data_IF_313209643798
#
_entry.id   IF_313209643798
#
_cell.length_a   1.000
_cell.length_b   1.000
_cell.length_c   1.000
_cell.angle_alpha   90.00
_cell.angle_beta   90.00
_cell.angle_gamma   90.00
#
_symmetry.space_group_name_H-M   'P 1'
#
loop_
_entity.id
_entity.type
_entity.pdbx_description
1 polymer ?
#
# COMPACT_ATOMS: atom_id res chain seq x y z
N UNK A 1 -10.67 -6.26 -11.33
CA UNK A 1 -9.61 -5.38 -11.50
C UNK A 1 -8.85 -5.53 -12.73
N UNK A 2 -8.36 -6.49 -13.26
CA UNK A 2 -7.72 -6.92 -14.25
C UNK A 2 -8.12 -6.34 -15.23
N UNK A 3 -9.73 -6.28 -15.78
CA UNK A 3 -10.70 -6.48 -16.66
C UNK A 3 -10.98 -5.08 -17.06
N UNK A 4 -10.43 -4.05 -16.20
CA UNK A 4 -10.34 -2.47 -16.72
C UNK A 4 -9.10 -2.26 -16.93
N UNK A 5 -7.96 -2.58 -16.18
CA UNK A 5 -6.93 -2.35 -16.67
C UNK A 5 -6.43 -2.71 -18.34
N UNK A 6 -7.33 -3.91 -18.49
CA UNK A 6 -7.01 -4.58 -19.72
C UNK A 6 -7.94 -4.07 -20.64
N UNK A 7 -8.69 -2.94 -20.57
CA UNK A 7 -10.16 -2.86 -21.42
C UNK A 7 -9.34 -1.10 -22.06
N UNK A 8 -10.22 -0.70 -23.13
CA UNK A 8 -9.86 0.59 -23.82
C UNK A 8 -10.79 1.35 -22.79
N UNK A 9 -10.93 1.36 -21.09
CA UNK A 9 -11.46 2.36 -20.93
C UNK A 9 -10.22 3.51 -20.25
N UNK A 10 -10.71 4.69 -20.53
CA UNK A 10 -9.78 6.01 -20.53
C UNK A 10 -9.76 6.52 -19.31
N UNK A 11 -9.69 6.08 -18.04
CA UNK A 11 -9.95 6.34 -16.63
C UNK A 11 -8.42 7.30 -16.28
N UNK A 12 -9.42 8.23 -15.37
CA UNK A 12 -8.13 9.27 -14.97
C UNK A 12 -7.68 8.67 -13.63
N UNK A 13 -8.62 7.91 -12.48
CA UNK A 13 -7.79 7.52 -11.52
C UNK A 13 -8.40 6.06 -11.47
N UNK A 14 -7.85 5.30 -10.77
CA UNK A 14 -8.35 3.80 -10.08
C UNK A 14 -7.73 3.51 -8.69
N UNK A 15 -8.82 3.16 -7.29
CA UNK A 15 -8.07 2.97 -6.79
C UNK A 15 -9.20 1.78 -5.93
N UNK A 16 -8.48 0.59 -5.15
CA UNK A 16 -8.98 -0.15 -4.54
C UNK A 16 -8.75 -1.11 -3.06
N UNK A 17 -9.95 -0.93 -2.58
CA UNK A 17 -9.58 -0.76 -0.90
C UNK A 17 -10.02 -2.76 -0.60
N UNK A 18 -9.06 -2.53 0.14
CA UNK A 18 -9.22 -4.15 1.05
C UNK A 18 -9.05 -3.95 2.53
N UNK A 19 -10.22 -4.75 3.13
CA UNK A 19 -10.28 -4.52 4.79
C UNK A 19 -10.49 -6.07 5.39
N UNK A 20 -10.72 -6.00 6.70
CA UNK A 20 -11.08 -6.99 7.23
C UNK A 20 -12.61 -7.09 7.92
N UNK A 21 -13.38 -5.98 7.98
CA UNK A 21 -14.62 -5.86 7.89
C UNK A 21 -15.82 -5.45 6.57
N UNK A 22 -14.81 -5.10 5.48
CA UNK A 22 -16.13 -4.84 4.53
C UNK A 22 -15.34 -5.20 3.34
N UNK A 23 -16.22 -6.26 2.20
CA UNK A 23 -15.81 -6.66 0.75
C UNK A 23 -15.38 -5.64 0.15
N UNK A 24 -14.29 -6.08 -0.47
CA UNK A 24 -13.33 -5.13 -1.77
C UNK A 24 -14.11 -4.20 -2.53
N UNK A 25 -13.64 -3.21 -2.55
CA UNK A 25 -14.10 -1.71 -3.42
C UNK A 25 -12.93 -0.97 -4.11
N UNK A 26 -13.77 -0.60 -5.62
CA UNK A 26 -12.61 -0.43 -6.21
C UNK A 26 -13.86 0.92 -6.65
N UNK A 27 -12.74 1.89 -6.88
CA UNK A 27 -12.93 3.27 -7.48
C UNK A 27 -12.56 3.81 -8.62
N UNK A 28 -13.52 4.31 -9.19
CA UNK A 28 -12.73 4.68 -10.86
C UNK A 28 -13.29 6.17 -11.26
N UNK A 29 -12.44 7.05 -11.33
CA UNK A 29 -12.58 8.26 -12.11
C UNK A 29 -12.58 8.25 -13.94
N UNK A 30 -13.51 8.95 -14.30
CA UNK A 30 -13.23 9.64 -15.28
C UNK A 30 -13.83 10.60 -15.62
N UNK A 31 -12.88 11.52 -16.62
CA UNK A 31 -12.68 13.36 -16.83
C UNK A 31 -12.89 12.92 -18.13
N UNK A 32 -13.89 14.01 -18.54
CA UNK A 32 -14.03 14.38 -20.30
C UNK A 32 -15.34 15.06 -20.63
N UNK A 33 -15.71 15.04 -22.09
CA UNK A 33 -16.88 15.44 -22.06
C UNK A 33 -18.15 14.60 -21.54
N UNK A 34 -19.28 15.14 -21.39
CA UNK A 34 -20.75 14.45 -21.20
C UNK A 34 -20.78 13.08 -21.86
N UNK A 35 -20.62 13.28 -23.26
CA UNK A 35 -21.10 11.93 -23.96
C UNK A 35 -19.67 10.99 -23.83
N UNK A 36 -18.40 10.97 -23.64
CA UNK A 36 -17.63 10.70 -22.97
C UNK A 36 -17.99 9.92 -21.99
N UNK A 37 -18.05 10.38 -20.77
CA UNK A 37 -18.28 9.61 -20.26
C UNK A 37 -19.69 9.21 -19.58
N UNK A 38 -20.62 9.29 -20.20
CA UNK A 38 -21.59 8.34 -20.43
C UNK A 38 -21.57 7.16 -21.15
N UNK A 39 -20.51 7.01 -22.01
CA UNK A 39 -19.80 6.16 -23.09
C UNK A 39 -18.71 5.21 -21.81
N UNK A 40 -18.09 5.51 -21.00
CA UNK A 40 -16.78 4.84 -20.11
C UNK A 40 -17.57 4.18 -19.09
N UNK A 41 -18.73 4.93 -18.57
CA UNK A 41 -19.23 4.30 -17.87
C UNK A 41 -20.59 3.28 -18.17
N UNK A 42 -20.93 3.30 -19.41
CA UNK A 42 -22.02 2.32 -19.93
C UNK A 42 -20.88 0.88 -20.28
N UNK A 43 -19.61 0.93 -20.39
CA UNK A 43 -18.40 0.11 -21.43
C UNK A 43 -17.95 -0.22 -19.67
N UNK A 44 -17.74 0.90 -18.39
CA UNK A 44 -17.56 -0.19 -17.05
C UNK A 44 -18.55 -0.98 -16.72
N UNK A 45 -20.03 -0.47 -16.45
CA UNK A 45 -21.05 -1.85 -16.18
C UNK A 45 -20.56 -2.63 -16.69
N UNK A 46 -20.50 -2.68 -18.66
CA UNK A 46 -20.63 -3.97 -18.72
C UNK A 46 -19.08 -5.25 -18.15
N UNK A 47 -18.13 -4.12 -17.75
CA UNK A 47 -17.14 -5.15 -17.50
C UNK A 47 -17.08 -5.30 -16.10
N UNK A 48 -17.89 -4.86 -15.18
CA UNK A 48 -18.38 -4.85 -14.03
C UNK A 48 -19.69 -5.72 -13.30
N UNK A 49 -20.27 -6.61 -14.70
CA UNK A 49 -21.77 -7.15 -14.54
C UNK A 49 -21.66 -8.00 -13.51
N UNK A 50 -20.26 -8.53 -12.42
CA UNK A 50 -20.77 -9.23 -11.21
C UNK A 50 -20.76 -8.17 -10.05
N UNK A 51 -20.61 -6.55 -10.35
CA UNK A 51 -20.54 -5.65 -8.80
C UNK A 51 -21.55 -5.03 -9.08
N UNK A 52 -22.05 -4.52 -8.01
CA UNK A 52 -22.57 -3.45 -7.52
C UNK A 52 -21.80 -2.16 -7.87
N UNK A 53 -22.53 -1.28 -8.71
CA UNK A 53 -21.87 -0.16 -9.73
C UNK A 53 -22.75 1.42 -8.99
N UNK A 54 -21.83 2.08 -8.22
CA UNK A 54 -23.05 3.59 -8.00
C UNK A 54 -21.80 4.67 -8.21
N UNK A 55 -22.57 5.10 -8.24
CA UNK A 55 -21.60 6.69 -7.88
C UNK A 55 -21.03 6.84 -6.45
N UNK A 56 -20.07 7.36 -6.47
CA UNK A 56 -19.19 7.51 -5.02
C UNK A 56 -18.81 8.89 -4.56
N UNK A 57 -19.02 9.73 -3.57
CA UNK A 57 -19.02 10.81 -3.22
C UNK A 57 -17.24 11.39 -3.51
N UNK A 58 -17.14 12.37 -4.17
CA UNK A 58 -15.79 12.99 -3.87
C UNK A 58 -14.83 12.67 -2.57
N UNK A 59 -15.85 13.03 -1.67
CA UNK A 59 -14.72 12.52 -0.22
C UNK A 59 -13.69 11.05 -0.77
N UNK A 60 -14.35 10.21 -1.81
CA UNK A 60 -13.57 8.79 -1.77
C UNK A 60 -11.78 8.98 -1.61
N UNK A 61 -11.66 10.40 -2.68
CA UNK A 61 -10.34 10.31 -2.84
C UNK A 61 -9.64 10.88 -1.58
N UNK A 62 -9.64 11.16 -0.76
CA UNK A 62 -8.83 11.01 0.42
C UNK A 62 -8.65 9.91 1.60
N UNK A 63 -9.11 9.11 0.66
CA UNK A 63 -8.83 7.20 1.43
C UNK A 63 -7.38 6.99 1.77
N UNK A 64 -6.42 7.53 0.91
CA UNK A 64 -5.27 7.51 1.68
C UNK A 64 -4.57 8.11 2.71
N UNK A 65 -5.30 9.39 3.16
CA UNK A 65 -5.05 10.37 4.31
C UNK A 65 -6.25 9.83 4.97
N UNK A 66 -6.73 8.80 5.05
CA UNK A 66 -7.99 8.60 5.69
C UNK A 66 -7.07 7.11 7.04
N UNK A 67 -6.24 6.38 5.96
CA UNK A 67 -5.68 5.60 6.66
C UNK A 67 -4.43 5.62 7.94
N UNK A 68 -4.05 7.40 7.82
CA UNK A 68 -3.66 8.13 9.15
C UNK A 68 -4.59 8.22 9.75
N UNK A 69 -5.98 8.35 9.57
CA UNK A 69 -6.73 8.92 11.02
C UNK A 69 -6.98 8.11 11.80
N UNK A 70 -6.35 7.36 12.31
CA UNK A 70 -6.10 6.15 13.47
C UNK A 70 -6.52 7.20 14.80
N UNK A 71 -6.71 6.81 15.73
CA UNK A 71 -6.73 7.23 17.21
C UNK A 71 -5.62 6.69 18.39
N UNK A 72 -5.32 5.47 18.00
CA UNK A 72 -4.22 5.21 18.46
C UNK A 72 -3.14 4.77 18.55
N UNK A 73 -2.01 5.72 18.00
CA UNK A 73 -0.60 5.49 17.82
C UNK A 73 0.32 4.33 18.47
N UNK A 74 -0.06 4.28 19.38
CA UNK A 74 0.55 3.20 20.61
C UNK A 74 0.48 2.00 19.78
N UNK A 75 -0.97 1.15 19.01
CA UNK A 75 -0.96 0.28 18.96
C UNK A 75 -1.68 0.38 17.14
N UNK A 76 -0.97 1.27 16.14
CA UNK A 76 -0.95 1.41 15.19
C UNK A 76 0.26 1.11 14.06
N UNK A 77 0.35 0.46 12.90
CA UNK A 77 1.42 0.78 12.04
C UNK A 77 0.90 0.86 10.55
N UNK A 78 2.05 1.86 10.25
CA UNK A 78 1.47 2.29 8.51
C UNK A 78 2.68 1.97 7.75
N UNK A 79 2.44 0.83 6.59
CA UNK A 79 3.29 0.30 5.55
C UNK A 79 2.70 1.05 4.29
N UNK A 80 4.22 1.20 3.41
CA UNK A 80 4.25 1.42 2.28
C UNK A 80 4.49 0.05 1.16
N UNK A 81 4.30 -0.29 0.53
CA UNK A 81 5.02 -1.53 -0.61
C UNK A 81 4.67 -1.42 -1.79
N UNK A 82 4.62 -2.07 -2.26
CA UNK A 82 5.04 -2.26 -3.81
C UNK A 82 4.81 -4.00 -3.99
N UNK A 83 4.26 -4.07 -5.11
CA UNK A 83 4.35 -5.53 -6.05
C UNK A 83 4.19 -5.33 -7.29
N UNK A 84 3.99 -6.78 -7.86
CA UNK A 84 3.86 -6.98 -9.33
C UNK A 84 2.09 -6.79 -9.62
N UNK A 85 1.50 -6.03 -10.49
CA UNK A 85 0.29 -6.53 -10.15
C UNK A 85 -0.28 -7.28 -10.61
N UNK A 86 -0.04 -8.05 -11.86
CA UNK A 86 -0.48 -9.68 -11.06
C UNK A 86 -0.24 -10.23 -10.01
N UNK A 87 0.19 -10.24 -9.05
CA UNK A 87 0.39 -10.54 -7.85
C UNK A 87 -0.94 -9.90 -7.02
N UNK A 88 -1.86 -9.34 -6.88
CA UNK A 88 -2.69 -8.48 -6.19
C UNK A 88 -3.09 -9.33 -5.77
N UNK A 89 -3.77 -9.98 -5.89
CA UNK A 89 -4.77 -11.49 -5.10
C UNK A 89 -4.01 -12.07 -4.14
N UNK A 90 -2.92 -12.85 -4.54
CA UNK A 90 -1.76 -13.58 -4.12
C UNK A 90 -1.83 -12.50 -2.50
N UNK A 91 -1.08 -10.96 -2.91
CA UNK A 91 -0.74 -10.27 -2.10
C UNK A 91 -1.62 -9.51 -1.08
N UNK A 92 -3.39 -9.60 -1.50
CA UNK A 92 -4.26 -9.65 -0.44
C UNK A 92 -4.80 -10.71 0.48
N UNK A 93 -4.28 -12.11 -0.19
CA UNK A 93 -4.54 -13.46 0.56
C UNK A 93 -2.98 -13.59 1.43
N UNK A 94 -1.88 -12.51 1.52
CA UNK A 94 -1.23 -12.81 2.10
C UNK A 94 -1.28 -12.07 3.27
N UNK A 95 -1.77 -10.78 3.29
CA UNK A 95 -1.94 -9.55 3.86
C UNK A 95 -2.93 -10.51 5.03
N UNK A 96 -3.84 -10.77 4.56
CA UNK A 96 -5.31 -11.05 5.78
C UNK A 96 -4.60 -12.12 6.08
N UNK A 97 -4.06 -13.35 5.67
CA UNK A 97 -3.17 -14.31 6.33
C UNK A 97 -2.17 -13.84 7.55
N UNK A 98 -1.61 -13.20 6.83
CA UNK A 98 -0.68 -12.35 8.33
C UNK A 98 -1.30 -12.12 9.40
N UNK A 99 -2.27 -10.80 9.06
CA UNK A 99 -2.84 -10.44 10.14
C UNK A 99 -4.01 -11.08 11.17
N UNK A 100 -4.44 -11.87 10.44
CA UNK A 100 -5.65 -13.10 10.79
C UNK A 100 -4.39 -13.56 11.61
N UNK A 101 -3.31 -14.55 11.65
CA UNK A 101 -2.69 -15.57 12.81
C UNK A 101 -1.69 -14.36 13.71
N UNK A 102 -1.33 -12.73 13.71
CA UNK A 102 -1.09 -12.24 14.64
C UNK A 102 -2.70 -11.26 15.08
N UNK A 103 -3.48 -11.38 14.96
CA UNK A 103 -4.57 -11.09 15.49
C UNK A 103 -4.90 -9.71 15.42
N UNK A 104 -4.63 -8.92 14.22
CA UNK A 104 -4.60 -7.27 13.41
C UNK A 104 -5.70 -7.22 12.84
N UNK A 105 -6.23 -6.17 13.07
CA UNK A 105 -7.02 -5.52 12.16
C UNK A 105 -6.07 -4.90 11.43
N UNK A 106 -6.42 -4.47 10.04
CA UNK A 106 -6.20 -4.29 8.55
C UNK A 106 -6.95 -3.58 7.57
N UNK A 107 -6.46 -2.63 7.22
CA UNK A 107 -6.52 -2.05 5.99
C UNK A 107 -5.97 -1.47 4.55
N UNK A 108 -6.35 -1.79 3.87
CA UNK A 108 -5.43 -1.45 2.16
C UNK A 108 -5.93 -0.30 1.40
N UNK A 109 -5.44 0.38 0.61
CA UNK A 109 -5.52 1.22 0.14
C UNK A 109 -4.91 0.86 -1.59
N UNK A 110 -4.38 0.53 -2.83
CA UNK A 110 -4.17 0.40 -3.69
C UNK A 110 -4.29 1.09 -4.85
N UNK A 111 -3.26 1.03 -5.81
CA UNK A 111 -3.49 1.71 -7.28
C UNK A 111 -2.80 0.61 -8.02
N UNK A 112 -3.83 0.75 -9.19
CA UNK A 112 -3.69 -0.39 -10.21
C UNK A 112 -1.88 -0.66 -10.89
N UNK A 113 -0.89 0.26 -10.43
CA UNK A 113 0.16 0.31 -10.88
C UNK A 113 1.07 -0.82 -10.09
N UNK A 114 0.37 -1.30 -8.56
CA UNK A 114 0.63 -2.23 -8.01
C UNK A 114 1.32 -1.52 -6.85
N UNK A 115 1.11 -0.24 -6.12
CA UNK A 115 1.83 0.50 -5.05
C UNK A 115 0.37 0.57 -4.10
N UNK A 116 0.63 0.23 -3.20
CA UNK A 116 -0.26 0.40 -1.94
C UNK A 116 0.02 0.62 -0.58
N UNK A 117 -0.59 1.01 0.52
CA UNK A 117 -0.70 1.63 1.84
C UNK A 117 -1.75 0.34 2.72
N UNK A 118 -0.79 0.07 3.47
CA UNK A 118 -1.56 -0.89 4.62
C UNK A 118 -1.35 -0.25 5.99
N UNK A 119 -2.48 -0.21 6.55
CA UNK A 119 -2.79 0.25 7.92
C UNK A 119 -2.89 -1.24 8.75
N UNK A 120 -2.12 -1.64 9.86
CA UNK A 120 -2.33 -2.69 10.60
C UNK A 120 -2.72 -2.08 12.27
N UNK A 121 -3.28 -2.42 12.74
CA UNK A 121 -4.12 -1.70 14.38
C UNK A 121 -4.10 -3.21 15.29
N UNK A 122 -3.08 -3.00 16.50
CA UNK A 122 -3.21 -4.55 17.25
C UNK A 122 -1.89 -4.29 18.48
N UNK A 123 -1.63 -5.22 18.68
CA UNK A 123 -0.59 -5.20 19.92
C UNK A 123 0.80 -5.13 19.20
N UNK A 124 1.71 -4.20 19.56
CA UNK A 124 3.11 -4.05 18.83
C UNK A 124 3.65 -4.98 18.64
N UNK A 125 3.82 -6.14 19.65
CA UNK A 125 5.03 -7.50 19.03
C UNK A 125 3.87 -8.54 18.11
N UNK A 126 2.92 -8.21 17.89
CA UNK A 126 1.96 -8.66 16.82
C UNK A 126 2.21 -7.68 15.24
N UNK A 127 2.43 -6.28 15.40
CA UNK A 127 2.52 -5.54 14.61
C UNK A 127 3.97 -6.28 13.48
N UNK A 128 4.97 -5.79 14.83
CA UNK A 128 5.91 -6.42 14.20
C UNK A 128 6.26 -7.49 13.47
N UNK A 129 5.49 -8.75 13.73
CA UNK A 129 5.05 -9.98 13.28
C UNK A 129 5.00 -9.91 12.30
N UNK A 130 3.72 -9.53 11.71
CA UNK A 130 2.86 -9.50 10.61
C UNK A 130 4.36 -8.45 9.99
N UNK A 131 4.60 -7.45 10.14
CA UNK A 131 5.02 -6.51 9.16
C UNK A 131 6.58 -7.56 8.85
N UNK A 132 6.93 -8.06 9.20
CA UNK A 132 8.21 -8.72 8.95
C UNK A 132 8.03 -9.82 7.88
N UNK A 133 7.05 -10.66 8.66
CA UNK A 133 6.46 -11.69 7.66
C UNK A 133 6.31 -11.47 5.91
N UNK A 134 5.04 -10.07 6.32
CA UNK A 134 4.67 -9.71 4.92
C UNK A 134 6.25 -8.50 4.04
N UNK A 135 7.18 -8.37 4.61
CA UNK A 135 8.34 -7.93 4.02
C UNK A 135 9.04 -8.84 3.05
N UNK A 136 9.19 -10.42 4.09
CA UNK A 136 10.45 -11.24 3.77
C UNK A 136 9.11 -11.85 2.54
N UNK A 137 8.15 -12.18 2.64
CA UNK A 137 7.49 -12.56 1.13
C UNK A 137 7.33 -11.35 -0.33
N UNK A 138 7.15 -9.93 0.55
CA UNK A 138 7.36 -9.47 -0.72
C UNK A 138 8.67 -9.29 -1.37
N UNK A 139 10.02 -9.41 -0.47
CA UNK A 139 10.58 -9.02 -1.14
C UNK A 139 11.36 -10.49 -1.94
N UNK A 140 10.73 -11.86 -1.82
CA UNK A 140 10.82 -12.79 -2.44
C UNK A 140 9.62 -12.69 -4.00
N UNK A 141 8.91 -12.08 -3.73
CA UNK A 141 8.33 -11.64 -5.14
C UNK A 141 8.57 -10.45 -5.63
N UNK A 142 9.75 -9.10 -6.01
CA UNK A 142 10.11 -8.65 -6.55
C UNK A 142 9.60 -7.19 -5.98
N UNK A 143 8.84 -7.71 -4.49
CA UNK A 143 8.04 -6.48 -4.36
C UNK A 143 8.91 -5.47 -3.02
N UNK A 144 8.45 -5.14 -2.73
CA UNK A 144 9.01 -4.01 -1.46
C UNK A 144 7.87 -3.60 -0.42
N UNK A 145 8.29 -3.16 0.78
CA UNK A 145 7.30 -2.84 1.90
C UNK A 145 8.19 -2.11 2.82
N UNK A 146 7.98 -0.66 2.69
CA UNK A 146 8.38 0.38 3.56
C UNK A 146 7.47 1.02 5.07
N UNK A 147 8.16 0.86 6.23
CA UNK A 147 7.17 1.06 7.16
C UNK A 147 7.21 2.71 7.50
N UNK A 148 5.96 3.32 7.37
CA UNK A 148 5.66 4.85 6.99
C UNK A 148 5.77 5.47 8.96
N UNK A 149 5.11 4.45 9.46
CA UNK A 149 4.59 4.72 10.87
C UNK A 149 4.63 3.33 11.61
N UNK A 150 4.99 3.40 12.60
CA UNK A 150 5.29 1.86 13.87
C UNK A 150 4.73 2.97 15.15
N UNK A 151 4.68 1.74 16.28
CA UNK A 151 4.58 2.32 17.53
C UNK A 151 5.68 2.37 18.11
N UNK A 152 6.26 3.33 19.27
CA UNK A 152 7.43 3.32 19.83
C UNK A 152 7.75 2.47 20.64
N UNK A 153 6.41 1.61 21.26
CA UNK A 153 6.99 0.43 21.92
C UNK A 153 7.30 -1.04 20.80
N UNK A 154 6.97 -0.50 19.76
CA UNK A 154 7.28 -1.72 18.42
C UNK A 154 9.07 -1.89 18.64
N UNK A 155 9.44 -3.31 18.96
CA UNK A 155 10.85 -3.44 18.89
C UNK A 155 11.31 -3.30 18.15
N UNK A 156 12.63 -2.62 17.87
CA UNK A 156 13.61 -2.69 16.69
C UNK A 156 13.28 -3.09 15.09
N UNK A 157 13.01 -2.34 14.23
CA UNK A 157 12.66 -3.12 12.86
C UNK A 157 12.87 -1.67 11.73
N UNK A 158 13.72 -2.15 11.18
CA UNK A 158 14.03 -1.37 9.94
C UNK A 158 13.03 -1.02 9.37
N UNK A 159 13.05 0.34 8.98
CA UNK A 159 12.15 1.26 8.16
C UNK A 159 11.97 1.22 6.53
N UNK A 160 13.00 0.77 6.16
CA UNK A 160 13.14 0.78 4.56
C UNK A 160 13.00 -0.12 3.85
N UNK A 161 13.45 -1.54 4.23
CA UNK A 161 13.91 -2.55 3.82
C UNK A 161 15.02 -2.89 2.99
N UNK A 162 15.42 -3.42 1.90
CA UNK A 162 17.14 -3.78 1.19
C UNK A 162 16.91 -2.62 0.27
N UNK A 163 18.42 -2.22 0.84
CA UNK A 163 18.93 -1.32 -0.65
C UNK A 163 19.04 -1.92 -2.22
N UNK A 164 18.79 -3.38 -1.75
CA UNK A 164 19.88 -4.23 -2.79
C UNK A 164 21.35 -3.54 -3.15
N UNK A 165 21.88 -3.80 -4.64
CA UNK A 165 22.87 -3.48 -4.98
C UNK A 165 23.29 -1.95 -5.04
N UNK A 166 22.02 -0.95 -5.06
CA UNK A 166 22.13 0.36 -4.79
C UNK A 166 23.26 1.13 -3.84
N UNK A 167 23.07 -0.29 -2.71
CA UNK A 167 23.65 0.26 -1.61
C UNK A 167 24.68 1.16 -1.13
N UNK A 168 26.13 0.11 -1.77
CA UNK A 168 27.33 1.43 -1.81
C UNK A 168 27.61 2.05 -2.81
N UNK A 169 26.51 2.63 -3.85
CA UNK A 169 26.07 4.25 -4.40
C UNK A 169 25.65 4.79 -3.39
N UNK A 170 24.25 4.53 -2.29
CA UNK A 170 23.96 5.24 -1.64
C UNK A 170 24.96 6.11 -0.63
N UNK A 171 26.28 4.53 0.14
CA UNK A 171 26.94 5.28 0.86
C UNK A 171 27.56 5.99 0.48
N UNK A 172 28.22 6.13 -0.81
CA UNK A 172 28.85 6.84 -1.44
C UNK A 172 28.46 8.60 -1.75
N UNK A 173 27.36 8.42 -2.12
CA UNK A 173 26.76 9.94 -2.32
C UNK A 173 26.90 10.58 -0.51
N UNK A 174 26.54 9.76 0.33
CA UNK A 174 26.25 9.73 1.89
C UNK A 174 27.46 11.05 2.30
N UNK A 175 28.57 9.79 1.65
CA UNK A 175 30.16 10.20 2.25
C UNK A 175 30.70 11.85 1.97
N UNK A 176 30.12 11.55 0.60
CA UNK A 176 30.21 13.00 -0.10
C UNK A 176 30.19 14.11 0.25
N UNK A 177 28.72 14.17 0.68
CA UNK A 177 27.56 15.37 1.29
C UNK A 177 27.95 15.70 2.30
N UNK A 178 27.69 14.33 2.95
CA UNK A 178 28.06 14.51 5.15
C UNK A 178 29.34 13.72 5.48
N UNK A 179 30.50 13.70 5.20
CA UNK A 179 31.32 13.38 5.36
C UNK A 179 31.36 12.90 6.95
N UNK A 180 30.94 14.01 7.59
CA UNK A 180 31.16 13.91 9.40
C UNK A 180 29.49 12.82 9.76
N UNK A 181 28.96 12.64 8.94
CA UNK A 181 27.81 12.12 9.40
C UNK A 181 26.94 12.48 10.76
N UNK A 182 26.71 14.08 10.36
CA UNK A 182 25.99 14.72 11.61
C UNK A 182 24.50 14.66 10.97
N UNK A 183 24.14 14.52 9.78
CA UNK A 183 22.39 14.53 9.32
C UNK A 183 22.46 13.12 9.84
N UNK A 184 21.07 13.01 10.31
CA UNK A 184 20.23 12.18 11.01
C UNK A 184 20.86 10.36 10.60
N UNK A 185 22.53 9.98 11.52
CA UNK A 185 23.05 9.25 11.49
C UNK A 185 21.93 7.83 11.56
N UNK A 186 22.18 6.66 11.12
CA UNK A 186 21.67 5.55 11.28
C UNK A 186 20.44 4.94 10.79
N UNK A 187 19.39 6.00 10.38
CA UNK A 187 18.24 6.72 10.08
C UNK A 187 17.58 5.78 8.73
N UNK A 188 18.77 6.01 7.71
CA UNK A 188 18.53 5.45 6.66
C UNK A 188 18.90 4.07 6.32
N UNK A 189 18.41 3.52 5.04
CA UNK A 189 18.61 2.37 4.51
C UNK A 189 20.51 1.60 4.49
N UNK A 190 20.18 0.93 5.07
CA UNK A 190 21.46 -0.13 5.30
C UNK A 190 22.53 0.49 6.51
N UNK A 191 22.00 1.68 7.36
CA UNK A 191 22.62 2.24 8.07
C UNK A 191 23.02 3.50 8.25
N UNK A 192 22.53 4.21 6.83
CA UNK A 192 23.08 5.34 6.02
C UNK A 192 22.84 6.63 7.27
#
# INVERSE_FOLDING_TARGET
>A
MLAVQDSKLAHTFLQSHFSDDAPPVSDILFEGTEAGLAAQETQLRSLAALASVSEAPTSTWTAREELWAFSDPASTAIAKFSILPVNLERTMELVAHSANAHQLRWKVLMYPTGIGWLRLEGKASSLRGALQALRSELDDQDGSLVVLHRPDKMPAFDAWGTAGDALSLMKSVKQQLDPKNTLNPGRFVGGI
#
